data_IF_576286929737
#
_entry.id   IF_576286929737
#
_cell.length_a   1.000
_cell.length_b   1.000
_cell.length_c   1.000
_cell.angle_alpha   90.00
_cell.angle_beta   90.00
_cell.angle_gamma   90.00
#
_symmetry.space_group_name_H-M   'P 1'
#
loop_
_entity.id
_entity.type
_entity.pdbx_description
1 polymer ?
#
# COMPACT_ATOMS: atom_id res chain seq x y z
N UNK A 1 13.94 43.07 9.97
CA UNK A 1 14.04 42.73 8.43
C UNK A 1 13.98 40.86 8.79
N UNK A 2 13.09 40.29 7.54
CA UNK A 2 13.56 38.62 7.72
C UNK A 2 14.79 38.26 7.17
N UNK A 3 15.62 37.97 7.27
CA UNK A 3 17.49 37.37 6.83
C UNK A 3 17.29 36.62 5.66
N UNK A 4 18.24 36.41 4.77
CA UNK A 4 18.16 36.30 3.00
C UNK A 4 17.72 35.08 2.85
N UNK A 5 18.59 34.15 3.57
CA UNK A 5 18.56 32.52 3.66
C UNK A 5 17.38 32.05 4.40
N UNK A 6 15.96 32.62 5.20
CA UNK A 6 14.60 32.72 5.79
C UNK A 6 14.29 32.48 4.32
N UNK A 7 14.35 33.96 3.43
CA UNK A 7 13.46 34.17 2.08
C UNK A 7 13.82 33.04 1.21
N UNK A 8 14.93 32.90 0.73
CA UNK A 8 14.80 31.74 -0.42
C UNK A 8 14.40 30.12 0.60
N UNK A 9 14.69 30.26 1.62
CA UNK A 9 13.81 28.52 2.14
C UNK A 9 12.28 28.53 1.91
N UNK A 10 11.84 30.17 2.25
CA UNK A 10 10.23 30.41 2.09
C UNK A 10 9.46 29.66 1.03
N UNK A 11 10.32 30.81 -0.02
CA UNK A 11 10.07 30.79 -1.65
C UNK A 11 10.68 29.45 -2.15
N UNK A 12 11.37 28.47 -1.49
CA UNK A 12 12.49 27.46 -2.01
C UNK A 12 11.10 26.08 -2.44
N UNK A 13 11.58 25.13 -3.10
CA UNK A 13 10.95 24.13 -3.31
C UNK A 13 11.67 22.86 -2.29
N UNK A 14 12.37 23.02 -1.22
CA UNK A 14 12.41 22.36 -0.29
C UNK A 14 11.24 21.42 -0.16
N UNK A 15 11.23 20.03 0.05
CA UNK A 15 9.93 19.29 -0.03
C UNK A 15 10.68 18.57 1.93
N UNK A 16 11.48 18.10 2.50
CA UNK A 16 11.61 17.76 3.71
C UNK A 16 11.47 18.51 4.71
N UNK A 17 10.86 17.66 5.81
CA UNK A 17 10.89 18.00 6.97
C UNK A 17 11.96 18.31 7.48
N UNK A 18 12.10 19.75 7.94
CA UNK A 18 12.95 19.93 9.43
C UNK A 18 12.93 21.59 10.04
N UNK A 19 13.37 21.24 11.26
CA UNK A 19 13.67 22.60 11.82
C UNK A 19 15.08 22.91 11.95
N UNK A 20 15.38 24.36 11.80
CA UNK A 20 16.39 24.91 11.74
C UNK A 20 16.44 26.40 12.61
N UNK A 21 17.08 26.54 13.45
CA UNK A 21 17.05 27.80 14.11
C UNK A 21 17.83 28.65 13.62
N UNK A 22 17.67 30.00 13.67
CA UNK A 22 17.81 31.14 13.33
C UNK A 22 17.43 32.28 13.99
N UNK A 23 18.94 32.51 14.92
CA UNK A 23 19.18 33.76 16.32
C UNK A 23 17.90 32.86 17.03
N UNK A 24 17.19 34.02 17.40
CA UNK A 24 15.80 33.60 18.43
C UNK A 24 14.43 33.16 17.65
N UNK A 25 14.62 33.01 16.29
CA UNK A 25 13.66 32.66 15.40
C UNK A 25 14.07 31.15 14.96
N UNK A 26 12.73 30.19 14.59
CA UNK A 26 12.89 29.03 14.29
C UNK A 26 12.71 29.02 12.60
N UNK A 27 13.13 28.77 11.72
CA UNK A 27 12.65 28.03 9.98
C UNK A 27 11.91 26.46 10.35
N UNK A 28 10.68 26.54 10.32
CA UNK A 28 10.42 24.94 10.27
C UNK A 28 9.35 25.03 8.88
N UNK A 29 9.78 23.32 8.14
CA UNK A 29 9.08 22.40 7.08
C UNK A 29 8.51 21.65 7.55
N UNK A 30 6.87 21.22 7.34
CA UNK A 30 6.30 20.26 7.43
C UNK A 30 5.50 20.15 6.33
N UNK A 31 5.28 18.81 6.66
CA UNK A 31 4.36 18.15 5.49
C UNK A 31 2.18 17.75 6.29
N UNK A 32 1.41 17.97 5.28
CA UNK A 32 0.37 17.83 5.48
C UNK A 32 -0.21 16.85 4.47
N UNK A 33 -1.03 15.81 4.99
CA UNK A 33 -1.63 15.05 3.77
C UNK A 33 -2.71 15.96 3.49
N UNK A 34 -2.87 16.25 2.08
CA UNK A 34 -4.56 16.92 1.61
C UNK A 34 -5.37 16.06 1.25
N UNK A 35 -6.29 15.33 1.84
CA UNK A 35 -7.31 14.37 1.19
C UNK A 35 -7.84 14.63 -0.17
N UNK A 36 -7.36 14.75 -1.50
CA UNK A 36 -7.68 14.74 -2.45
C UNK A 36 -8.67 13.52 -2.94
N UNK A 37 -9.59 13.77 -3.44
CA UNK A 37 -10.63 12.51 -4.13
C UNK A 37 -9.71 11.47 -5.19
N UNK A 38 -8.56 12.08 -5.64
CA UNK A 38 -7.60 11.52 -6.65
C UNK A 38 -6.45 10.11 -5.38
N UNK A 39 -6.57 9.39 -5.85
CA UNK A 39 -5.57 8.69 -4.67
C UNK A 39 -4.28 8.45 -5.23
N UNK A 40 -3.76 9.65 -5.44
CA UNK A 40 -2.31 9.90 -5.89
C UNK A 40 -1.38 9.50 -4.87
N UNK A 41 -0.29 8.76 -5.29
CA UNK A 41 0.86 8.79 -3.95
C UNK A 41 1.61 9.54 -3.32
N UNK A 42 1.58 10.99 -4.01
CA UNK A 42 1.95 12.07 -3.75
C UNK A 42 0.73 13.54 -3.26
N UNK A 43 0.00 12.71 -1.85
CA UNK A 43 -1.02 13.61 -1.60
C UNK A 43 0.06 14.63 -0.58
N UNK A 44 1.13 14.62 -0.33
CA UNK A 44 1.69 15.30 0.80
C UNK A 44 1.87 16.69 0.37
N UNK A 45 1.45 18.12 1.36
CA UNK A 45 1.88 19.60 0.98
C UNK A 45 3.01 19.82 1.33
N UNK A 46 3.57 20.45 1.35
CA UNK A 46 4.53 21.26 2.11
C UNK A 46 4.25 22.47 2.56
N UNK A 47 4.22 22.47 3.70
CA UNK A 47 4.19 24.05 4.61
C UNK A 47 5.37 24.45 5.14
N UNK A 48 5.88 25.85 4.94
CA UNK A 48 6.68 26.56 5.42
C UNK A 48 6.65 27.53 6.29
N UNK A 49 7.04 28.01 7.18
CA UNK A 49 7.34 28.42 8.52
C UNK A 49 8.50 29.20 8.88
N UNK A 50 8.36 30.32 9.35
CA UNK A 50 9.79 30.63 10.05
C UNK A 50 8.53 31.94 11.22
N UNK A 51 8.97 31.32 12.10
CA UNK A 51 8.59 31.62 13.40
C UNK A 51 9.79 32.65 14.46
N UNK A 52 9.20 33.82 15.34
CA UNK A 52 9.91 34.08 16.37
C UNK A 52 9.01 34.80 17.25
N UNK A 53 9.58 35.74 18.42
CA UNK A 53 8.73 35.88 19.35
C UNK A 53 7.19 36.90 18.87
N UNK A 54 7.14 37.68 17.76
CA UNK A 54 6.84 38.95 17.28
C UNK A 54 6.03 38.48 16.43
N UNK A 55 6.39 37.44 15.17
CA UNK A 55 5.77 37.26 13.48
C UNK A 55 5.71 35.97 13.31
N UNK A 56 4.79 35.51 12.77
CA UNK A 56 5.06 34.47 11.64
C UNK A 56 4.87 34.58 10.72
N UNK A 57 5.29 33.80 9.83
CA UNK A 57 5.41 34.01 8.47
C UNK A 57 5.03 32.95 7.97
N UNK A 58 3.78 31.94 7.13
CA UNK A 58 3.70 30.77 6.99
C UNK A 58 3.68 30.83 5.31
N UNK A 59 4.18 30.02 4.65
CA UNK A 59 4.02 30.20 3.55
C UNK A 59 3.67 28.49 2.74
N UNK A 60 2.79 28.46 1.66
CA UNK A 60 1.95 27.37 1.12
C UNK A 60 1.98 27.53 -0.86
N UNK A 61 2.35 26.14 -1.33
CA UNK A 61 2.29 26.19 -2.65
C UNK A 61 0.56 25.92 -3.37
N UNK A 62 -0.07 24.69 -2.27
CA UNK A 62 -1.67 24.14 -2.27
C UNK A 62 -1.77 24.27 -1.31
N UNK A 63 -3.04 24.34 -1.13
CA UNK A 63 -3.81 24.19 0.28
C UNK A 63 -3.65 23.02 0.89
N UNK A 64 -3.45 23.89 2.62
CA UNK A 64 -3.46 22.48 3.20
C UNK A 64 -4.59 22.61 4.33
N UNK A 65 -5.38 21.42 4.61
CA UNK A 65 -6.60 21.51 5.31
C UNK A 65 -6.86 21.53 7.06
N UNK A 66 -5.71 21.14 7.00
CA UNK A 66 -5.05 21.45 8.89
C UNK A 66 -4.82 22.71 9.22
N UNK A 67 -4.33 23.95 8.38
CA UNK A 67 -4.37 25.04 8.64
C UNK A 67 -5.68 25.70 8.55
N UNK A 68 -6.51 25.38 7.63
CA UNK A 68 -7.71 25.74 7.57
C UNK A 68 -8.89 25.37 8.71
N UNK A 69 -8.64 24.29 9.28
CA UNK A 69 -8.89 23.93 10.62
C UNK A 69 -8.62 24.85 11.66
N UNK A 70 -7.30 24.95 11.74
CA UNK A 70 -6.89 26.13 13.02
C UNK A 70 -7.19 27.37 12.59
N UNK A 71 -7.78 27.96 11.59
CA UNK A 71 -7.87 29.45 11.00
C UNK A 71 -9.62 29.29 11.19
N UNK A 72 -10.53 27.97 11.13
CA UNK A 72 -11.69 28.22 11.34
C UNK A 72 -11.57 28.16 13.79
N UNK A 73 -11.10 27.79 13.66
CA UNK A 73 -11.54 27.38 15.53
C UNK A 73 -11.18 29.08 15.73
N UNK A 74 -9.70 29.62 15.06
CA UNK A 74 -9.35 31.00 15.40
C UNK A 74 -10.43 32.47 14.97
N UNK A 75 -11.11 32.26 14.14
CA UNK A 75 -12.22 32.37 13.47
C UNK A 75 -13.39 32.60 14.56
N UNK A 76 -13.71 31.39 15.42
CA UNK A 76 -14.80 31.38 16.03
C UNK A 76 -14.31 31.77 17.72
N UNK A 77 -13.10 32.33 18.11
CA UNK A 77 -12.76 32.68 18.97
C UNK A 77 -11.75 31.85 20.12
N UNK A 78 -12.12 30.42 19.74
CA UNK A 78 -11.75 29.31 20.31
C UNK A 78 -10.04 28.78 19.98
N UNK A 79 -9.65 29.59 18.96
CA UNK A 79 -8.16 29.18 18.39
C UNK A 79 -6.96 29.72 19.58
N UNK A 80 -5.95 29.78 19.16
CA UNK A 80 -4.79 30.34 19.83
C UNK A 80 -4.44 31.59 20.05
N UNK A 81 -3.87 31.97 21.49
CA UNK A 81 -3.59 32.92 21.74
C UNK A 81 -2.70 33.56 21.61
N UNK A 82 -1.52 32.91 21.45
CA UNK A 82 0.22 33.00 20.93
C UNK A 82 0.78 32.46 19.72
N UNK A 83 1.89 32.77 20.01
CA UNK A 83 2.84 32.08 18.28
C UNK A 83 3.13 30.43 18.77
N UNK A 84 3.66 30.56 19.51
CA UNK A 84 3.90 29.12 20.69
C UNK A 84 2.51 28.22 20.10
N UNK A 85 1.54 28.21 20.78
CA UNK A 85 -0.39 27.79 20.75
C UNK A 85 -0.44 27.93 19.28
N UNK A 86 0.00 28.50 18.37
CA UNK A 86 -0.57 28.10 17.33
C UNK A 86 0.29 27.23 16.84
N UNK A 87 1.71 27.23 16.57
CA UNK A 87 2.42 26.36 15.97
C UNK A 87 1.70 24.91 16.94
N UNK A 88 1.38 24.48 17.88
CA UNK A 88 0.91 23.26 18.50
C UNK A 88 0.26 22.96 17.86
N UNK A 89 -1.04 23.92 18.47
CA UNK A 89 -2.47 23.24 17.28
C UNK A 89 -2.41 23.15 15.85
N UNK A 90 -1.64 24.01 14.99
CA UNK A 90 -1.42 23.50 13.76
C UNK A 90 -0.55 22.26 13.32
N UNK A 91 0.85 21.64 14.51
CA UNK A 91 1.01 20.24 14.94
C UNK A 91 0.58 19.27 15.11
N UNK A 92 -0.56 19.91 15.90
CA UNK A 92 -1.59 18.92 16.23
C UNK A 92 -2.84 18.59 15.49
N UNK A 93 -3.61 19.46 14.90
CA UNK A 93 -4.22 19.58 13.53
C UNK A 93 -3.48 18.54 12.45
N UNK A 94 -1.85 19.02 11.71
CA UNK A 94 -0.85 18.13 10.85
C UNK A 94 -1.11 16.48 11.45
N UNK A 95 -1.36 16.38 12.57
CA UNK A 95 -1.09 14.72 12.81
C UNK A 95 -1.89 14.25 13.12
N UNK A 96 -3.30 14.58 12.98
CA UNK A 96 -4.77 14.35 13.26
C UNK A 96 -5.09 13.97 11.87
N UNK A 97 -4.89 14.84 10.59
CA UNK A 97 -4.90 14.11 9.06
C UNK A 97 -4.15 13.29 8.68
N UNK A 98 -2.95 13.36 9.78
CA UNK A 98 -1.78 12.11 9.16
C UNK A 98 -2.34 10.60 9.57
N UNK A 99 -2.89 10.82 11.16
CA UNK A 99 -3.72 9.83 12.02
C UNK A 99 -4.44 9.57 11.03
N UNK A 100 -5.74 10.14 10.67
CA UNK A 100 -6.67 9.30 9.88
C UNK A 100 -6.53 9.42 8.68
N UNK A 101 -5.23 9.13 8.03
CA UNK A 101 -4.99 9.06 6.67
C UNK A 101 -3.90 7.45 6.83
N UNK A 102 -3.39 7.41 8.02
CA UNK A 102 -2.91 5.79 8.25
C UNK A 102 -4.19 5.09 8.64
N UNK A 103 -4.87 5.81 9.47
CA UNK A 103 -6.29 4.52 9.68
C UNK A 103 -7.17 4.18 8.62
N UNK A 104 -7.57 4.62 7.61
CA UNK A 104 -7.94 4.97 5.77
C UNK A 104 -6.87 3.44 5.34
N UNK A 105 -5.71 3.66 5.07
CA UNK A 105 -4.85 2.63 4.57
C UNK A 105 -4.97 1.49 5.67
N UNK A 106 -4.98 1.50 6.77
CA UNK A 106 -4.93 0.26 7.55
C UNK A 106 -6.44 -0.40 7.49
N UNK A 107 -7.39 0.43 7.10
CA UNK A 107 -8.85 -0.10 6.66
C UNK A 107 -9.08 -1.00 5.45
N UNK A 108 -8.38 -0.57 4.69
CA UNK A 108 -7.88 -1.12 2.84
C UNK A 108 -6.94 -2.51 3.25
N UNK A 109 -5.97 -2.45 4.13
CA UNK A 109 -5.16 -3.21 4.03
C UNK A 109 -6.14 -4.37 4.79
N UNK A 110 -6.86 -4.65 5.83
CA UNK A 110 -7.72 -5.44 6.61
C UNK A 110 -8.77 -5.83 5.90
N UNK A 111 -9.41 -5.42 4.88
CA UNK A 111 -10.43 -5.27 3.83
C UNK A 111 -9.79 -6.59 2.98
N UNK A 112 -8.43 -5.91 2.40
CA UNK A 112 -7.41 -6.95 1.09
C UNK A 112 -6.78 -8.12 2.05
N UNK A 113 -7.00 -8.39 3.39
CA UNK A 113 -6.75 -9.64 3.89
C UNK A 113 -7.95 -10.49 3.56
N UNK A 114 -9.12 -9.59 4.60
CA UNK A 114 -10.56 -10.49 4.07
C UNK A 114 -11.06 -10.95 3.05
N UNK A 115 -10.44 -10.50 1.92
CA UNK A 115 -10.68 -10.83 0.65
C UNK A 115 -9.86 -12.32 0.17
N UNK A 116 -8.37 -12.05 0.77
CA UNK A 116 -7.73 -13.11 0.36
C UNK A 116 -8.08 -14.37 1.18
N UNK A 117 -8.32 -14.09 2.14
CA UNK A 117 -9.22 -15.75 3.19
C UNK A 117 -10.22 -16.65 1.89
N UNK A 118 -10.99 -15.43 1.37
CA UNK A 118 -11.54 -15.96 0.08
C UNK A 118 -10.92 -16.47 -0.92
N UNK A 119 -9.81 -16.08 -1.08
CA UNK A 119 -8.79 -16.00 -2.29
C UNK A 119 -9.04 -15.49 -3.27
N UNK A 120 -10.21 -14.41 -3.06
CA UNK A 120 -9.62 -13.42 -3.95
C UNK A 120 -9.03 -12.00 -4.45
N UNK A 121 -8.41 -12.50 -5.64
CA UNK A 121 -6.95 -11.86 -5.56
C UNK A 121 -7.62 -10.37 -6.30
N UNK A 122 -6.73 -9.10 -5.35
CA UNK A 122 -6.89 -8.35 -5.94
C UNK A 122 -6.50 -7.51 -7.50
N UNK A 123 -7.38 -6.42 -7.93
CA UNK A 123 -6.75 -6.15 -9.42
C UNK A 123 -5.28 -5.61 -9.27
N UNK A 124 -4.61 -6.04 -9.98
CA UNK A 124 -2.73 -5.74 -10.74
C UNK A 124 -3.01 -4.95 -10.20
N UNK A 125 -1.72 -4.49 -9.29
CA UNK A 125 -1.23 -2.70 -9.20
C UNK A 125 -1.59 -2.27 -7.89
N UNK A 126 -2.76 -2.78 -7.07
CA UNK A 126 -3.49 -2.25 -6.20
C UNK A 126 -2.41 -2.41 -4.74
N UNK A 127 -2.46 -4.14 -4.28
CA UNK A 127 -1.03 -3.32 -3.40
C UNK A 127 -0.09 -2.86 -3.64
N UNK A 128 0.24 -2.18 -4.88
CA UNK A 128 1.56 -1.92 -4.90
C UNK A 128 1.18 -0.23 -4.85
N UNK A 129 0.04 0.05 -4.97
CA UNK A 129 -0.42 1.44 -4.77
C UNK A 129 -0.29 1.25 -3.26
N UNK A 130 -0.96 0.84 -2.30
CA UNK A 130 -1.04 0.82 -0.75
C UNK A 130 0.21 0.90 -0.45
N UNK A 131 1.00 -0.23 -0.91
CA UNK A 131 2.42 -0.14 -0.33
C UNK A 131 3.10 1.07 -0.47
N UNK A 132 2.92 1.84 -1.71
CA UNK A 132 3.95 2.55 -1.77
C UNK A 132 3.35 3.91 -1.26
N UNK A 133 1.80 4.23 -1.18
CA UNK A 133 1.23 5.20 -0.15
C UNK A 133 2.30 5.17 1.18
N UNK A 134 2.24 3.85 1.70
CA UNK A 134 2.47 3.41 3.19
C UNK A 134 3.98 4.51 3.27
N UNK A 135 4.96 3.99 2.31
CA UNK A 135 6.26 3.87 2.46
C UNK A 135 6.52 5.64 1.89
N UNK A 136 5.84 6.21 1.25
CA UNK A 136 5.73 7.71 0.99
C UNK A 136 5.53 8.68 2.50
N UNK A 137 4.29 7.78 3.32
CA UNK A 137 3.95 8.55 4.35
C UNK A 137 5.29 8.40 5.54
N UNK A 138 5.98 6.93 5.58
CA UNK A 138 7.08 6.57 6.44
C UNK A 138 8.29 7.72 6.12
N UNK A 139 8.19 8.21 4.82
CA UNK A 139 9.37 8.60 4.65
C UNK A 139 9.15 10.53 4.75
N UNK A 140 8.00 11.00 4.79
CA UNK A 140 7.69 12.19 5.02
C UNK A 140 7.44 12.34 6.67
N UNK A 141 6.64 11.41 7.39
CA UNK A 141 6.14 11.26 8.55
C UNK A 141 7.48 11.40 9.92
N UNK A 142 8.19 10.43 9.30
CA UNK A 142 9.29 10.07 10.02
C UNK A 142 10.48 11.38 10.61
N UNK A 143 10.75 12.14 9.72
CA UNK A 143 11.65 13.27 9.94
C UNK A 143 10.68 14.52 10.62
N UNK A 144 9.19 14.29 10.36
CA UNK A 144 8.80 15.30 10.72
C UNK A 144 8.15 15.05 12.51
N UNK A 145 8.10 13.60 12.98
CA UNK A 145 8.16 13.36 14.22
C UNK A 145 9.51 13.76 15.09
N UNK A 146 10.85 13.67 14.24
CA UNK A 146 11.83 13.70 15.01
C UNK A 146 11.88 16.05 14.71
N UNK A 147 11.03 16.27 14.03
CA UNK A 147 10.92 18.00 13.90
C UNK A 147 10.10 18.22 15.56
N UNK A 148 9.14 17.59 15.29
CA UNK A 148 8.46 17.88 16.50
C UNK A 148 8.86 17.59 18.05
N UNK A 149 9.96 16.54 18.30
CA UNK A 149 10.79 16.33 19.45
C UNK A 149 11.37 17.40 19.45
N UNK A 150 12.16 17.44 18.67
CA UNK A 150 12.98 18.94 18.10
C UNK A 150 12.48 20.05 19.00
N UNK A 151 11.15 20.63 18.33
CA UNK A 151 10.72 21.74 18.83
C UNK A 151 10.64 21.26 20.61
N UNK A 152 9.89 20.58 21.19
CA UNK A 152 9.64 20.17 22.43
C UNK A 152 10.71 20.01 22.81
N UNK A 153 12.00 19.58 22.69
CA UNK A 153 13.13 19.70 23.75
C UNK A 153 14.20 21.02 23.42
N UNK A 154 14.02 21.44 22.32
CA UNK A 154 14.70 23.15 21.85
C UNK A 154 13.89 24.28 23.01
N UNK A 155 14.94 24.97 23.45
CA UNK A 155 14.46 26.07 24.46
C UNK A 155 14.41 27.15 23.74
N UNK A 156 13.07 27.46 23.20
CA UNK A 156 12.73 28.74 21.85
C UNK A 156 12.23 29.76 22.91
N UNK A 157 12.61 30.93 23.39
CA UNK A 157 12.15 31.86 23.88
C UNK A 157 10.27 32.18 23.66
N UNK A 158 9.56 31.89 22.71
CA UNK A 158 8.63 32.45 22.32
C UNK A 158 7.52 30.86 22.88
N UNK A 159 7.84 29.60 23.77
CA UNK A 159 7.25 28.34 24.21
C UNK A 159 7.23 27.96 25.30
N UNK A 160 6.35 28.11 26.12
CA UNK A 160 6.24 27.37 27.10
C UNK A 160 6.77 26.32 27.32
N UNK A 161 6.70 25.55 28.87
CA UNK A 161 7.35 24.49 29.12
C UNK A 161 5.80 23.77 29.11
N UNK A 162 4.19 24.26 28.98
CA UNK A 162 3.83 23.77 28.46
C UNK A 162 3.37 23.57 27.52
N UNK A 163 3.69 24.07 26.89
CA UNK A 163 3.49 23.84 24.52
C UNK A 163 4.28 23.12 24.32
N UNK A 164 5.60 23.02 25.21
CA UNK A 164 6.76 21.85 24.96
C UNK A 164 6.28 20.72 25.39
N UNK A 165 5.99 20.63 26.29
CA UNK A 165 5.06 19.57 26.70
C UNK A 165 4.22 18.46 25.74
N UNK A 166 3.39 19.60 25.21
CA UNK A 166 2.11 18.98 24.03
C UNK A 166 2.74 18.66 22.87
N UNK A 167 3.87 19.45 22.62
CA UNK A 167 4.54 19.47 21.09
C UNK A 167 5.65 17.63 21.49
N UNK A 168 6.24 17.37 22.76
CA UNK A 168 6.22 15.98 22.96
C UNK A 168 4.96 14.89 22.33
N UNK A 169 4.36 14.81 22.90
CA UNK A 169 2.79 14.45 23.24
C UNK A 169 2.26 13.79 21.83
N UNK A 170 2.67 15.13 20.77
CA UNK A 170 2.29 15.16 19.17
C UNK A 170 2.99 14.81 18.61
N UNK A 171 4.48 14.36 19.26
CA UNK A 171 5.60 13.33 18.29
C UNK A 171 5.50 12.34 19.11
N UNK A 172 5.23 11.45 20.06
CA UNK A 172 4.87 10.64 20.46
C UNK A 172 3.37 9.74 19.61
N UNK A 173 2.63 10.38 19.76
CA UNK A 173 0.90 10.39 18.76
C UNK A 173 1.31 10.52 17.07
N UNK A 174 2.23 11.13 16.45
CA UNK A 174 2.72 10.41 15.64
C UNK A 174 3.47 9.34 15.22
N UNK A 175 4.84 9.14 16.87
CA UNK A 175 5.36 7.94 16.38
C UNK A 175 4.66 6.90 16.47
N UNK A 176 3.57 7.01 16.91
CA UNK A 176 2.52 5.56 17.23
C UNK A 176 2.29 5.07 15.95
N UNK A 177 1.89 6.03 15.13
CA UNK A 177 1.19 6.06 13.59
C UNK A 177 2.92 5.73 13.13
N UNK A 178 3.65 6.07 13.15
CA UNK A 178 4.77 5.39 12.55
C UNK A 178 5.24 4.00 12.59
N UNK A 179 4.57 3.47 13.84
CA UNK A 179 4.83 1.91 13.83
C UNK A 179 3.55 1.26 13.49
N UNK A 180 2.52 1.91 13.21
CA UNK A 180 0.99 1.39 12.41
C UNK A 180 1.94 1.04 11.56
N UNK A 181 2.28 2.61 10.55
CA UNK A 181 2.41 2.30 9.06
C UNK A 181 3.53 1.21 9.03
N UNK A 182 4.61 1.18 9.54
CA UNK A 182 5.92 0.10 9.80
C UNK A 182 4.79 -1.65 10.15
N UNK A 183 4.16 -1.92 10.75
CA UNK A 183 3.61 -2.82 11.00
C UNK A 183 2.87 -3.13 9.69
N UNK A 184 2.06 -2.13 9.04
CA UNK A 184 1.36 -2.48 7.54
C UNK A 184 2.08 -2.39 6.22
N UNK A 185 3.31 -2.33 6.35
CA UNK A 185 4.50 -2.41 5.42
C UNK A 185 4.50 -3.90 5.21
N UNK A 186 5.01 -4.34 6.61
CA UNK A 186 5.06 -5.83 7.05
C UNK A 186 4.12 -7.06 6.09
N UNK A 187 2.70 -6.35 6.76
CA UNK A 187 1.94 -6.79 6.44
C UNK A 187 1.55 -7.13 4.82
N UNK A 188 1.61 -5.78 4.40
CA UNK A 188 1.69 -5.87 2.70
C UNK A 188 2.47 -7.10 2.29
N UNK A 189 3.58 -7.14 2.51
CA UNK A 189 4.62 -8.46 2.58
C UNK A 189 4.47 -9.46 2.07
N UNK A 190 3.88 -9.71 3.46
CA UNK A 190 3.14 -11.15 3.80
C UNK A 190 1.86 -11.28 2.67
N UNK A 191 1.02 -10.41 2.45
CA UNK A 191 -0.05 -10.21 1.25
C UNK A 191 0.54 -10.42 0.22
N UNK A 192 1.36 -10.07 -0.19
CA UNK A 192 2.06 -10.08 -1.53
C UNK A 192 2.88 -11.76 -1.94
N UNK A 193 3.32 -12.18 -0.80
CA UNK A 193 3.57 -13.80 -1.06
C UNK A 193 2.67 -14.75 -1.07
N UNK A 194 1.21 -14.31 -0.38
CA UNK A 194 0.18 -14.91 -0.13
C UNK A 194 -0.89 -14.76 -1.34
N UNK A 195 -0.85 -13.81 -2.41
CA UNK A 195 -1.18 -13.53 -3.50
C UNK A 195 -0.24 -14.30 -4.33
N UNK A 196 0.80 -14.72 -4.50
CA UNK A 196 1.93 -15.35 -5.07
C UNK A 196 1.51 -16.82 -4.80
N UNK A 197 1.05 -17.42 -3.79
CA UNK A 197 0.90 -18.55 -3.66
C UNK A 197 -0.79 -19.08 -4.47
N UNK A 198 -1.81 -17.95 -4.13
CA UNK A 198 -2.62 -18.45 -4.80
C UNK A 198 -2.66 -18.62 -6.43
N UNK A 199 -2.24 -17.68 -6.46
CA UNK A 199 -1.63 -17.69 -7.83
C UNK A 199 -1.16 -19.27 -8.61
N UNK A 200 0.31 -19.57 -8.02
CA UNK A 200 0.50 -20.51 -8.12
C UNK A 200 -0.42 -22.47 -7.67
N UNK A 201 -0.96 -21.99 -7.01
CA UNK A 201 -2.17 -22.86 -6.74
C UNK A 201 -2.88 -23.27 -7.97
N UNK A 202 -3.34 -21.91 -8.37
CA UNK A 202 -4.45 -21.58 -9.55
C UNK A 202 -3.79 -22.47 -10.82
N UNK A 203 -2.02 -21.87 -10.70
CA UNK A 203 -1.60 -22.13 -11.62
C UNK A 203 -1.45 -24.08 -12.08
N UNK A 204 -1.01 -24.37 -10.90
CA UNK A 204 -1.15 -25.64 -10.84
C UNK A 204 -2.15 -27.04 -11.12
N UNK A 205 -3.21 -26.10 -10.85
CA UNK A 205 -4.69 -26.57 -10.54
C UNK A 205 -5.18 -27.07 -12.25
N UNK A 206 -4.61 -25.74 -12.86
CA UNK A 206 -4.67 -25.32 -14.48
C UNK A 206 -3.84 -26.43 -15.22
N UNK A 207 -2.80 -26.74 -14.86
CA UNK A 207 -1.17 -27.68 -15.24
C UNK A 207 -2.12 -29.25 -15.22
N UNK A 208 -2.47 -29.50 -14.10
CA UNK A 208 -2.81 -30.42 -13.39
C UNK A 208 -4.29 -30.74 -14.45
N UNK A 209 -5.28 -30.48 -14.78
CA UNK A 209 -6.52 -30.26 -15.70
C UNK A 209 -6.02 -30.56 -17.09
N UNK A 210 -5.41 -29.88 -17.63
CA UNK A 210 -4.43 -30.04 -18.60
C UNK A 210 -3.43 -31.47 -18.74
N UNK A 211 -2.92 -32.02 -17.83
CA UNK A 211 -2.48 -33.11 -17.78
C UNK A 211 -3.02 -34.08 -17.69
N UNK A 212 -4.49 -34.14 -16.85
CA UNK A 212 -5.50 -35.15 -17.17
C UNK A 212 -6.20 -35.18 -18.17
N UNK A 213 -6.71 -33.99 -19.47
CA UNK A 213 -6.69 -33.87 -20.69
C UNK A 213 -6.07 -34.60 -21.54
N UNK A 214 -4.65 -34.67 -21.59
CA UNK A 214 -2.93 -35.01 -22.24
C UNK A 214 -3.16 -36.50 -21.84
N UNK A 215 -3.24 -37.10 -20.64
CA UNK A 215 -3.56 -38.78 -20.50
C UNK A 215 -4.66 -39.20 -20.81
N UNK A 216 -5.63 -38.39 -21.38
CA UNK A 216 -6.94 -39.06 -22.04
C UNK A 216 -6.52 -39.62 -23.22
N UNK A 217 -6.41 -38.11 -24.02
CA UNK A 217 -6.21 -38.20 -25.43
C UNK A 217 -4.65 -38.86 -26.03
N UNK A 218 -3.46 -39.01 -25.46
CA UNK A 218 -2.60 -39.50 -25.87
C UNK A 218 -2.82 -40.89 -26.35
N UNK A 219 -3.36 -41.67 -25.53
CA UNK A 219 -3.56 -43.28 -26.49
C UNK A 219 -4.72 -43.21 -27.04
N UNK A 220 -5.70 -42.25 -27.23
CA UNK A 220 -6.66 -42.17 -28.17
C UNK A 220 -6.12 -41.84 -29.56
N UNK A 221 -5.36 -40.68 -29.60
CA UNK A 221 -4.78 -39.75 -30.63
C UNK A 221 -3.85 -41.05 -31.07
N UNK A 222 -2.83 -41.68 -30.43
CA UNK A 222 -1.94 -42.93 -30.95
C UNK A 222 -2.46 -43.82 -31.76
N UNK A 223 -3.77 -44.22 -31.37
CA UNK A 223 -4.60 -45.13 -31.80
C UNK A 223 -5.29 -45.04 -33.06
N UNK A 224 -5.94 -43.55 -33.14
CA UNK A 224 -6.81 -43.27 -34.19
C UNK A 224 -5.69 -42.79 -35.34
N UNK A 225 -4.20 -42.74 -34.79
CA UNK A 225 -3.52 -42.36 -36.04
C UNK A 225 -2.78 -43.83 -36.72
N UNK A 226 -2.77 -44.20 -35.83
CA UNK A 226 -2.29 -45.83 -36.17
C UNK A 226 -3.60 -46.42 -37.57
N UNK A 227 -4.65 -46.46 -36.81
CA UNK A 227 -5.41 -46.87 -38.01
C UNK A 227 -6.15 -45.50 -39.17
N UNK A 228 -5.46 -44.31 -38.53
CA UNK A 228 -5.73 -43.27 -39.81
C UNK A 228 -4.74 -43.77 -40.81
N UNK A 229 -3.70 -44.28 -40.61
CA UNK A 229 -2.87 -44.44 -42.00
C UNK A 229 -3.19 -45.59 -43.03
N UNK A 230 -3.38 -44.79 -43.91
CA UNK A 230 -3.60 -45.65 -45.22
C UNK A 230 -2.25 -46.69 -45.77
N UNK A 231 -2.54 -47.71 -44.73
CA UNK A 231 -1.31 -48.65 -45.36
C UNK A 231 -2.40 -49.88 -45.54
N UNK A 232 -2.12 -50.89 -46.87
CA UNK A 232 -3.05 -51.39 -47.74
C UNK A 232 -4.01 -52.21 -47.49
N UNK A 233 -4.52 -52.32 -46.62
CA UNK A 233 -5.61 -52.97 -45.46
C UNK A 233 -5.80 -52.32 -43.89
N UNK A 234 -6.48 -52.31 -43.60
CA UNK A 234 -6.90 -51.51 -42.26
C UNK A 234 -6.71 -52.69 -41.27
N UNK A 235 -6.32 -53.26 -40.38
CA UNK A 235 -6.17 -54.88 -39.65
C UNK A 235 -7.44 -54.91 -38.84
N UNK A 236 -8.70 -56.23 -38.96
CA UNK A 236 -9.68 -56.22 -38.92
C UNK A 236 -10.81 -55.88 -39.86
N UNK A 237 -10.57 -55.25 -41.09
CA UNK A 237 -11.35 -54.98 -42.14
C UNK A 237 -12.25 -55.67 -42.19
N UNK A 238 -11.96 -56.94 -42.63
CA UNK A 238 -12.49 -58.31 -43.21
C UNK A 238 -13.38 -58.74 -42.10
N UNK A 239 -13.79 -58.03 -41.12
CA UNK A 239 -14.24 -58.68 -39.47
C UNK A 239 -15.71 -57.57 -39.38
N UNK A 240 -16.99 -57.94 -39.48
CA UNK A 240 -18.05 -57.04 -39.44
C UNK A 240 -18.28 -56.35 -38.16
N UNK A 241 -17.71 -56.69 -37.02
CA UNK A 241 -17.45 -56.39 -36.13
C UNK A 241 -16.25 -55.67 -35.59
N UNK A 242 -15.17 -55.34 -36.39
CA UNK A 242 -13.67 -54.90 -36.02
C UNK A 242 -14.15 -53.62 -35.58
N UNK A 243 -15.02 -52.49 -36.01
CA UNK A 243 -14.51 -50.95 -35.45
C UNK A 243 -15.35 -51.29 -34.26
N UNK A 244 -16.27 -52.01 -33.76
CA UNK A 244 -16.62 -52.13 -32.55
C UNK A 244 -15.99 -52.57 -31.51
N UNK A 245 -15.31 -53.61 -31.99
CA UNK A 245 -13.85 -54.17 -30.99
C UNK A 245 -12.59 -52.95 -30.75
N UNK A 246 -12.67 -51.86 -31.71
CA UNK A 246 -11.90 -51.35 -31.85
C UNK A 246 -12.24 -50.05 -30.43
N UNK A 247 -13.62 -49.61 -30.85
CA UNK A 247 -14.10 -48.86 -30.05
C UNK A 247 -13.85 -49.29 -28.30
N UNK A 248 -14.28 -50.70 -28.04
CA UNK A 248 -14.04 -51.14 -27.00
C UNK A 248 -13.00 -51.39 -26.21
N UNK A 249 -12.45 -51.48 -27.10
CA UNK A 249 -10.07 -51.64 -26.71
C UNK A 249 -10.25 -50.03 -26.46
N UNK A 250 -10.41 -49.02 -26.75
CA UNK A 250 -10.23 -47.63 -26.83
C UNK A 250 -10.79 -47.24 -25.76
N UNK A 251 -12.16 -47.22 -24.84
CA UNK A 251 -13.16 -47.69 -23.75
C UNK A 251 -11.60 -48.14 -22.70
N UNK A 252 -11.76 -49.43 -22.59
CA UNK A 252 -10.69 -50.10 -21.93
C UNK A 252 -9.82 -49.32 -21.75
N UNK A 253 -8.99 -49.03 -22.31
CA UNK A 253 -7.48 -48.21 -22.28
C UNK A 253 -7.92 -46.80 -21.79
N UNK A 254 -8.71 -46.20 -22.04
CA UNK A 254 -8.87 -44.73 -21.33
C UNK A 254 -9.40 -45.27 -20.06
N UNK A 255 -10.41 -46.05 -19.87
CA UNK A 255 -10.68 -46.63 -18.48
C UNK A 255 -9.62 -47.52 -17.15
N UNK A 256 -8.31 -47.87 -18.37
CA UNK A 256 -7.45 -48.45 -17.56
C UNK A 256 -6.49 -47.18 -16.96
N UNK A 257 -6.40 -46.28 -17.94
CA UNK A 257 -5.75 -44.70 -17.20
C UNK A 257 -6.29 -44.25 -16.02
N UNK A 258 -7.77 -43.91 -16.79
CA UNK A 258 -8.47 -43.52 -15.57
C UNK A 258 -8.09 -43.91 -14.45
N UNK A 259 -8.72 -45.43 -13.63
CA UNK A 259 -8.50 -46.12 -12.99
C UNK A 259 -7.20 -46.38 -12.19
N UNK A 260 -6.09 -46.74 -13.33
CA UNK A 260 -4.59 -45.89 -12.50
C UNK A 260 -4.42 -44.93 -11.80
N UNK A 261 -4.97 -43.68 -12.15
CA UNK A 261 -4.65 -42.62 -12.13
C UNK A 261 -5.23 -42.11 -10.55
N UNK A 262 -6.70 -42.31 -10.63
CA UNK A 262 -7.25 -42.72 -8.97
C UNK A 262 -6.40 -43.54 -8.25
N UNK A 263 -6.42 -45.04 -8.15
CA UNK A 263 -5.61 -45.75 -7.45
C UNK A 263 -3.63 -44.87 -6.98
N UNK A 264 -3.50 -44.74 -7.89
CA UNK A 264 -1.79 -43.71 -7.61
C UNK A 264 -2.16 -42.34 -6.91
N UNK A 265 -3.39 -42.17 -6.47
CA UNK A 265 -4.09 -40.60 -5.71
C UNK A 265 -3.70 -39.68 -6.03
N UNK A 266 -2.78 -39.96 -7.73
CA UNK A 266 -3.28 -38.13 -8.26
C UNK A 266 -4.46 -37.68 -8.64
N UNK A 267 -5.76 -38.90 -8.42
CA UNK A 267 -7.07 -37.98 -8.74
C UNK A 267 -7.72 -38.58 -7.31
#
# INVERSE_FOLDING_TARGET
>A
MLPNNVRDALAGESTRPRVTRIGDGALIILRCINGSTDERPDQLVAMRLYMDERLIVSTRQRKVLALDDVLGDLKEGNGPTDGGSWLVEVCDALTDHASEFIEQLHDRIIDLEDDLLDQQVPPRGFLALLRKQLIVMRRYMAPQRDVYARLASERLPWMSDDQRRRMQDIAERLGRGLDEIDSCIARTAIMSDEIAQIMQESLARRTYTMSLMAMVFLPSTFLTGLFGVNLGGIPGNSWHLGFSLFCLMLVVVIGGVAWWLHRSKWL
#
